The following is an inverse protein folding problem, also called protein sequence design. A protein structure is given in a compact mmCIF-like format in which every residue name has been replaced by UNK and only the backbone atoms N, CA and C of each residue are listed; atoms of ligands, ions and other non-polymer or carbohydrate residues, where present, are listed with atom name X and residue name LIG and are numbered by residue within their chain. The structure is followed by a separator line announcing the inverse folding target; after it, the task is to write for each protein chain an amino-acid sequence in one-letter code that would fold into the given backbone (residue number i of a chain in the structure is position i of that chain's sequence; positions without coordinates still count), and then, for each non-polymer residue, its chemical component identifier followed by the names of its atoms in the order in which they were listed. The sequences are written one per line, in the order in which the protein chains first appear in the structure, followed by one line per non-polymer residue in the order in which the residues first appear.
data_IF_285660438313
#
_entry.id   IF_285660438313
#
_cell.length_a   1.000
_cell.length_b   1.000
_cell.length_c   1.000
_cell.angle_alpha   90.00
_cell.angle_beta   90.00
_cell.angle_gamma   90.00
#
_symmetry.space_group_name_H-M   'P 1'
#
loop_
_entity.id
_entity.type
_entity.pdbx_description
1 polymer ?
#
# COMPACT_ATOMS: atom_id res chain seq x y z
N UNK A 1 6.45 16.44 10.73
CA UNK A 1 7.00 14.92 9.46
C UNK A 1 6.72 13.60 10.55
N UNK A 2 5.63 12.82 10.71
CA UNK A 2 5.65 11.65 11.32
C UNK A 2 6.45 10.81 11.13
N UNK A 3 7.63 11.37 11.09
CA UNK A 3 8.60 9.86 10.69
C UNK A 3 8.23 8.55 11.11
N UNK A 4 7.56 8.46 12.26
CA UNK A 4 6.88 7.11 12.68
C UNK A 4 6.18 6.25 11.55
N UNK A 5 5.51 7.20 10.61
CA UNK A 5 4.36 6.79 9.76
C UNK A 5 5.52 6.27 8.36
N UNK A 6 6.24 7.29 8.03
CA UNK A 6 6.95 7.24 6.85
C UNK A 6 7.93 5.28 7.11
N UNK A 7 8.43 5.49 8.51
CA UNK A 7 9.25 3.97 8.65
C UNK A 7 8.32 2.68 8.20
N UNK A 8 7.19 2.97 8.98
CA UNK A 8 6.08 1.89 8.79
C UNK A 8 5.91 1.82 7.31
N UNK A 9 4.82 2.27 6.75
CA UNK A 9 5.14 2.27 5.53
C UNK A 9 6.50 1.91 4.66
N UNK A 10 7.31 2.53 4.73
CA UNK A 10 8.49 1.65 3.93
C UNK A 10 9.04 -0.08 4.29
N UNK A 11 8.47 -0.27 5.69
CA UNK A 11 8.46 -1.49 6.49
C UNK A 11 7.85 -2.45 5.74
N UNK A 12 6.16 -1.71 5.70
CA UNK A 12 5.32 -2.11 4.66
C UNK A 12 5.60 -2.82 3.46
N UNK A 13 6.28 -1.96 2.58
CA UNK A 13 7.14 -1.89 1.12
C UNK A 13 8.06 -3.02 0.84
N UNK A 14 8.60 -3.64 2.00
CA UNK A 14 9.85 -4.50 2.03
C UNK A 14 9.03 -5.36 2.32
N UNK A 15 8.11 -5.41 3.40
CA UNK A 15 7.12 -6.77 3.42
C UNK A 15 6.13 -7.50 2.07
N UNK A 16 5.27 -6.27 1.54
CA UNK A 16 4.78 -6.42 0.27
C UNK A 16 5.56 -7.20 -0.64
N UNK A 17 6.56 -6.69 -1.07
CA UNK A 17 8.11 -7.37 -1.90
C UNK A 17 8.36 -8.80 -1.71
N UNK A 18 9.10 -8.62 -0.35
CA UNK A 18 9.30 -10.34 0.06
C UNK A 18 8.14 -11.10 -0.18
N UNK A 19 6.92 -11.06 0.21
CA UNK A 19 5.64 -12.05 -0.05
C UNK A 19 5.20 -11.75 -1.52
N UNK A 20 5.47 -10.82 -2.31
CA UNK A 20 5.28 -11.29 -3.65
C UNK A 20 6.43 -11.47 -4.23
N UNK A 21 7.42 -11.77 -3.77
CA UNK A 21 8.51 -12.85 -4.14
C UNK A 21 7.92 -14.27 -3.70
N UNK A 22 7.51 -14.61 -2.75
CA UNK A 22 7.09 -16.26 -2.10
C UNK A 22 6.08 -16.33 -3.33
N UNK A 23 5.34 -15.90 -4.09
CA UNK A 23 4.50 -16.09 -4.74
C UNK A 23 2.94 -15.72 -4.17
N UNK A 24 3.02 -15.23 -2.98
CA UNK A 24 2.03 -15.00 -2.03
C UNK A 24 1.04 -13.56 -2.85
N UNK A 25 0.91 -13.58 -3.69
CA UNK A 25 -0.01 -12.20 -4.09
C UNK A 25 -1.18 -11.31 -3.66
N UNK A 26 -1.36 -12.30 -2.93
CA UNK A 26 -2.83 -12.18 -1.67
C UNK A 26 -2.05 -11.38 -1.01
N UNK A 27 -1.53 -11.84 0.02
CA UNK A 27 -0.38 -11.25 0.92
C UNK A 27 0.41 -9.54 0.46
N UNK A 28 0.94 -9.97 -0.56
CA UNK A 28 1.57 -9.01 -1.46
C UNK A 28 0.60 -8.03 -1.90
N UNK A 29 -0.36 -7.56 -1.96
CA UNK A 29 -1.70 -6.90 -2.64
C UNK A 29 -2.02 -5.79 -1.06
N UNK A 30 -1.77 -6.97 -0.20
CA UNK A 30 -2.53 -6.18 1.01
C UNK A 30 -1.87 -5.63 1.96
N UNK A 31 -0.51 -6.04 1.45
CA UNK A 31 0.51 -5.44 2.77
C UNK A 31 0.81 -4.29 1.76
N UNK A 32 1.10 -4.07 -0.04
CA UNK A 32 1.51 -3.07 -0.42
C UNK A 32 0.18 -1.88 -0.59
N UNK A 33 -1.44 -2.00 -0.57
CA UNK A 33 -2.55 -1.72 0.13
C UNK A 33 -2.33 -0.87 1.09
N UNK A 34 -1.91 -1.85 2.53
CA UNK A 34 -1.73 -1.51 3.53
C UNK A 34 -0.96 0.15 3.26
N UNK A 35 0.71 -0.22 2.87
CA UNK A 35 1.38 0.89 2.75
C UNK A 35 1.02 1.69 2.12
N UNK A 36 0.49 1.86 1.21
CA UNK A 36 -0.17 2.56 0.37
C UNK A 36 -1.04 3.61 1.03
N UNK A 37 -2.35 3.52 1.81
CA UNK A 37 -2.99 4.13 2.61
C UNK A 37 -2.32 4.89 3.78
N UNK A 38 -1.71 4.53 4.39
CA UNK A 38 -0.92 4.64 5.44
C UNK A 38 0.07 6.06 4.38
N UNK A 39 0.65 6.16 3.22
CA UNK A 39 1.20 7.11 2.21
C UNK A 39 0.33 8.23 2.13
N UNK A 40 -0.93 8.24 1.45
CA UNK A 40 -1.82 8.71 1.22
C UNK A 40 -2.23 9.32 2.60
N UNK A 41 -2.72 9.28 3.44
CA UNK A 41 -2.95 9.43 4.61
C UNK A 41 -2.17 10.61 5.64
N UNK A 42 -0.51 10.09 5.10
CA UNK A 42 0.17 10.62 5.76
C UNK A 42 0.67 12.53 4.82
N UNK A 43 0.20 12.06 3.58
CA UNK A 43 0.11 13.08 2.72
C UNK A 43 -0.58 14.52 2.48
N UNK A 44 -2.09 13.47 3.36
CA UNK A 44 -3.20 14.47 3.73
C UNK A 44 -3.40 14.87 5.35
N UNK A 45 -2.78 14.75 6.25
CA UNK A 45 -2.64 14.62 7.16
C UNK A 45 -3.13 15.84 7.63
N UNK A 46 -3.88 15.87 8.28
CA UNK A 46 -5.05 17.28 9.03
C UNK A 46 -5.89 17.58 7.84
N UNK A 47 -5.82 17.58 6.66
CA UNK A 47 -6.75 18.15 5.76
C UNK A 47 -7.52 17.23 5.15
N UNK A 48 -8.12 16.03 5.25
CA UNK A 48 -8.93 15.08 5.03
C UNK A 48 -9.12 13.88 6.68
N UNK A 49 -10.25 13.37 6.22
CA UNK A 49 -10.40 12.84 7.14
C UNK A 49 -9.24 11.26 6.90
N UNK A 50 -8.89 10.77 8.07
CA UNK A 50 -7.86 9.92 8.11
C UNK A 50 -8.33 8.50 7.39
N UNK A 51 -9.82 8.10 7.76
CA UNK A 51 -10.29 6.57 7.41
C UNK A 51 -10.52 6.95 5.68
N UNK A 52 -11.30 7.81 5.17
CA UNK A 52 -10.92 8.52 3.57
C UNK A 52 -9.46 8.16 3.40
N UNK A 53 -8.82 9.56 3.38
CA UNK A 53 -7.31 8.67 3.26
C UNK A 53 -6.67 7.82 2.96
N UNK A 54 -6.83 6.87 4.26
CA UNK A 54 -6.26 5.70 4.35
C UNK A 54 -6.94 4.72 2.93
N UNK A 55 -8.27 4.43 3.25
CA UNK A 55 -8.66 3.71 1.63
C UNK A 55 -8.85 4.06 0.76
N UNK A 56 -8.76 5.44 0.02
CA UNK A 56 -8.10 5.88 -1.10
C UNK A 56 -6.53 5.38 -1.41
N UNK A 57 -6.05 5.61 -0.60
CA UNK A 57 -4.65 4.89 -1.15
C UNK A 57 -4.84 3.87 -0.79
N UNK A 58 -5.43 2.83 -0.24
CA UNK A 58 -5.39 1.29 -0.26
C UNK A 58 -5.85 1.43 -1.15
N UNK A 59 -7.08 1.62 -1.50
CA UNK A 59 -7.88 0.71 -2.69
C UNK A 59 -6.63 1.59 -4.22
N UNK A 60 -6.53 1.95 -4.50
CA UNK A 60 -5.74 2.49 -5.51
C UNK A 60 -4.56 1.74 -5.45
N UNK A 61 -3.78 1.53 -4.15
CA UNK A 61 -2.23 0.75 -4.65
C UNK A 61 -2.87 -0.56 -4.87
N UNK A 62 -3.91 -1.43 -4.36
CA UNK A 62 -4.24 -2.34 -4.14
C UNK A 62 -4.88 -2.62 -5.54
N UNK A 63 -5.55 -1.79 -6.62
CA UNK A 63 -5.94 -1.81 -7.32
C UNK A 63 -4.97 -2.06 -8.19
N UNK A 64 -3.72 -1.45 -8.31
CA UNK A 64 -2.75 -1.33 -9.32
C UNK A 64 -1.69 -2.27 -9.23
N UNK A 65 -1.61 -2.90 -7.80
CA UNK A 65 -0.71 -4.31 -7.61
C UNK A 65 -1.86 -5.31 -8.38
N UNK A 66 -3.12 -5.68 -7.98
CA UNK A 66 -3.69 -6.35 -8.34
C UNK A 66 -3.96 -6.86 -10.14
N UNK A 67 -3.74 -4.95 -10.62
CA UNK A 67 -3.82 -5.33 -12.16
C UNK A 67 -2.07 -5.82 -12.22
N UNK A 68 -0.81 -5.30 -11.66
CA UNK A 68 -0.04 -5.54 -12.33
C UNK A 68 0.38 -7.63 -12.39
N UNK A 69 -0.57 -7.92 -11.30
CA UNK A 69 -0.47 -9.70 -11.31
C UNK A 69 -1.87 -10.38 -12.49
N UNK A 70 -2.72 -9.65 -12.91
CA UNK A 70 -3.41 -10.20 -13.56
C UNK A 70 -2.48 -10.40 -14.79
N UNK A 71 -2.45 -12.09 -15.13
CA UNK A 71 -1.86 -12.93 -16.07
C UNK A 71 -2.07 -12.58 -17.82
N UNK A 72 -1.82 -11.23 -18.31
CA UNK A 72 -2.45 -11.08 -19.44
C UNK A 72 -1.19 -10.25 -20.33
N UNK A 73 -0.53 -9.56 -19.22
CA UNK A 73 0.51 -8.62 -19.97
C UNK A 73 1.96 -9.27 -19.56
N UNK A 74 2.76 -10.39 -20.00
CA UNK A 74 4.01 -10.42 -20.47
C UNK A 74 4.17 -10.46 -21.60
#
# INVERSE_FOLDING_TARGET
MNTTLFLIAVVLIIAATYANMKREHKLGVVLSGTAGGFAVWLLFYGKLNPILAFAIGFTLTAIFEAMRFLPGKR
#
